data_IF_506618076710
#
_entry.id   IF_506618076710
#
_cell.length_a   1.000
_cell.length_b   1.000
_cell.length_c   1.000
_cell.angle_alpha   90.00
_cell.angle_beta   90.00
_cell.angle_gamma   90.00
#
_symmetry.space_group_name_H-M   'P 1'
#
loop_
_entity.id
_entity.type
_entity.pdbx_description
1 polymer ?
#
# COMPACT_ATOMS: atom_id res chain seq x y z
N UNK A 1 -5.89 -8.27 -10.28
CA UNK A 1 -5.72 -8.26 -8.55
C UNK A 1 -6.28 -7.51 -7.97
N UNK A 2 -7.46 -7.43 -6.90
CA UNK A 2 -8.39 -6.26 -6.04
C UNK A 2 -7.05 -6.32 -4.96
N UNK A 3 -7.52 -5.28 -4.29
CA UNK A 3 -7.22 -4.95 -2.48
C UNK A 3 -7.37 -6.22 -1.97
N UNK A 4 -8.40 -6.61 -1.90
CA UNK A 4 -9.15 -7.36 -0.85
C UNK A 4 -7.55 -8.92 -1.13
N UNK A 5 -7.93 -9.14 -3.01
CA UNK A 5 -7.59 -10.78 -3.11
C UNK A 5 -6.36 -10.20 -2.64
N UNK A 6 -5.42 -9.06 -2.61
CA UNK A 6 -4.22 -8.73 -2.46
C UNK A 6 -3.74 -8.99 -0.81
N UNK A 7 -4.90 -8.87 0.00
CA UNK A 7 -4.54 -8.96 1.56
C UNK A 7 -4.88 -10.65 1.79
N UNK A 8 -5.43 -11.50 0.76
CA UNK A 8 -6.18 -12.72 1.27
C UNK A 8 -4.86 -13.69 0.80
N UNK A 9 -4.14 -12.72 -0.13
CA UNK A 9 -2.49 -13.34 -0.37
C UNK A 9 -1.78 -13.30 0.69
N UNK A 10 -1.43 -12.46 1.46
CA UNK A 10 -0.68 -11.80 2.49
C UNK A 10 -0.99 -13.00 3.36
N UNK A 11 -2.19 -12.98 3.59
CA UNK A 11 -3.01 -13.79 5.03
C UNK A 11 -2.09 -15.67 4.46
N UNK A 12 -1.89 -15.75 3.12
CA UNK A 12 -1.78 -17.50 2.59
C UNK A 12 -0.50 -17.61 2.52
N UNK A 13 0.25 -16.96 1.95
CA UNK A 13 1.99 -17.36 1.62
C UNK A 13 2.87 -16.83 2.50
N UNK A 14 2.07 -15.87 3.66
CA UNK A 14 3.26 -14.98 4.47
C UNK A 14 3.90 -13.85 3.97
N UNK A 15 4.47 -13.06 4.71
CA UNK A 15 5.38 -11.96 3.99
C UNK A 15 6.64 -12.16 3.24
N UNK A 16 7.22 -13.66 3.11
CA UNK A 16 8.48 -13.77 2.49
C UNK A 16 8.21 -13.96 0.91
N UNK A 17 6.90 -14.92 0.55
CA UNK A 17 6.78 -15.32 -0.81
C UNK A 17 5.47 -14.56 -1.30
N UNK A 18 5.00 -13.41 -1.04
CA UNK A 18 3.98 -12.63 -1.62
C UNK A 18 4.23 -11.50 -2.65
N UNK A 19 3.38 -11.48 -3.68
CA UNK A 19 3.55 -10.64 -4.17
C UNK A 19 3.99 -9.06 -3.91
N UNK A 20 4.58 -8.01 -4.78
CA UNK A 20 4.72 -6.63 -4.50
C UNK A 20 3.49 -6.28 -4.10
N UNK A 21 2.38 -6.52 -5.13
CA UNK A 21 1.02 -5.47 -4.89
C UNK A 21 0.41 -5.86 -3.53
N UNK A 22 0.54 -7.55 -3.33
CA UNK A 22 0.21 -8.10 -1.96
C UNK A 22 0.97 -7.46 -0.53
N UNK A 23 2.21 -7.39 -0.59
CA UNK A 23 2.82 -6.59 0.28
C UNK A 23 2.79 -5.52 0.12
N UNK A 24 2.55 -4.40 -1.26
CA UNK A 24 1.67 -3.44 -0.87
C UNK A 24 0.41 -3.22 -0.23
N UNK A 25 -0.23 -4.22 -0.03
CA UNK A 25 -1.51 -3.75 0.40
C UNK A 25 -1.35 -3.94 2.42
N UNK A 26 -0.57 -5.06 2.33
CA UNK A 26 -0.68 -5.48 3.81
C UNK A 26 0.10 -4.07 4.64
N UNK A 27 1.20 -3.09 3.68
CA UNK A 27 1.93 -1.95 4.44
C UNK A 27 0.90 -0.74 4.44
N UNK A 28 0.12 -0.63 3.67
CA UNK A 28 -1.40 0.28 3.95
C UNK A 28 -2.67 -0.16 4.59
N UNK A 29 -2.40 -1.43 4.85
CA UNK A 29 -3.70 -2.12 5.65
C UNK A 29 -2.94 -1.82 7.32
N UNK A 30 -2.00 -1.46 7.63
CA UNK A 30 -1.04 -1.69 8.80
C UNK A 30 -0.39 -0.42 9.11
N UNK A 31 1.17 -0.86 8.58
CA UNK A 31 2.17 0.23 8.89
C UNK A 31 2.15 1.51 8.49
N UNK A 32 1.31 1.55 7.05
CA UNK A 32 0.94 3.35 6.81
C UNK A 32 0.10 3.89 8.03
N UNK A 33 -0.70 3.28 7.90
CA UNK A 33 -1.32 4.54 8.73
C UNK A 33 -0.84 5.04 10.66
N UNK A 34 0.59 4.26 11.00
CA UNK A 34 1.52 4.56 11.81
C UNK A 34 2.23 5.83 11.36
N UNK A 35 2.27 6.24 10.19
CA UNK A 35 3.41 6.79 9.23
C UNK A 35 2.69 7.97 8.75
N UNK A 36 1.14 8.27 8.03
CA UNK A 36 0.78 8.81 7.05
C UNK A 36 -0.65 9.22 7.58
N UNK A 37 -1.05 8.42 9.08
CA UNK A 37 -2.20 8.73 9.65
C UNK A 37 -3.55 8.56 9.12
N UNK A 38 -4.48 9.17 9.10
CA UNK A 38 -5.78 9.06 8.56
C UNK A 38 -6.02 9.20 6.68
N UNK A 39 -5.46 8.08 6.22
CA UNK A 39 -5.92 7.81 5.05
C UNK A 39 -6.30 6.30 4.53
N UNK A 40 -7.34 6.14 3.28
CA UNK A 40 -7.78 5.26 3.07
C UNK A 40 -6.70 4.06 2.51
N UNK A 41 -6.49 3.03 3.31
CA UNK A 41 -5.69 2.09 2.69
C UNK A 41 -6.15 1.61 1.31
N UNK A 42 -7.26 1.12 0.71
CA UNK A 42 -7.61 0.77 -0.13
C UNK A 42 -7.82 1.65 -1.28
N UNK A 43 -7.72 3.30 -0.62
CA UNK A 43 -7.48 3.74 -2.06
C UNK A 43 -5.84 4.21 -2.47
N UNK A 44 -5.60 4.51 -1.59
CA UNK A 44 -3.93 4.72 -1.12
C UNK A 44 -3.12 3.62 -2.35
N UNK A 45 -3.68 2.63 -2.04
CA UNK A 45 -3.33 0.64 -2.75
C UNK A 45 -3.30 1.34 -4.26
N UNK A 46 -4.21 1.47 -4.70
CA UNK A 46 -5.34 1.59 -5.82
C UNK A 46 -4.43 3.06 -6.66
N UNK A 47 -4.62 4.16 -6.14
CA UNK A 47 -3.36 4.97 -6.72
C UNK A 47 -2.47 4.87 -6.94
N UNK A 48 -1.41 4.06 -5.75
CA UNK A 48 0.00 3.91 -6.23
C UNK A 48 0.13 2.51 -7.48
N UNK A 49 -0.86 1.82 -7.44
CA UNK A 49 -0.91 0.77 -8.72
C UNK A 49 -0.88 1.28 -9.68
N UNK A 50 -1.96 1.80 -9.72
CA UNK A 50 -2.02 3.39 -10.94
C UNK A 50 -1.26 3.86 -11.11
N UNK A 51 0.14 4.59 -10.61
CA UNK A 51 1.26 5.33 -10.64
C UNK A 51 2.10 4.42 -11.04
N UNK A 52 2.02 3.01 -10.93
CA UNK A 52 3.33 2.02 -11.04
C UNK A 52 4.01 1.57 -10.03
N UNK A 53 3.34 2.48 -8.83
CA UNK A 53 4.73 2.04 -7.63
C UNK A 53 4.94 0.99 -7.22
N UNK A 54 5.94 0.42 -7.20
CA UNK A 54 6.02 -0.79 -6.02
C UNK A 54 5.92 -0.81 -4.46
N UNK A 55 5.93 -1.59 -3.39
CA UNK A 55 5.43 -1.68 -2.35
C UNK A 55 6.87 -0.70 -1.49
N UNK A 56 7.89 -1.09 -2.57
CA UNK A 56 9.05 0.01 -1.29
C UNK A 56 9.03 1.32 -1.98
N UNK A 57 8.91 1.95 -3.37
CA UNK A 57 8.43 2.95 -3.11
C UNK A 57 7.69 3.76 -2.72
N UNK A 58 6.12 3.14 -2.48
CA UNK A 58 5.36 3.39 -1.49
C UNK A 58 6.05 3.70 0.41
N UNK A 59 6.52 2.83 0.94
CA UNK A 59 7.06 2.41 2.14
C UNK A 59 8.16 4.07 2.03
N UNK A 60 8.74 4.19 0.97
CA UNK A 60 10.00 5.58 1.13
C UNK A 60 9.15 7.14 1.12
N UNK A 61 7.81 6.90 0.33
CA UNK A 61 7.08 7.90 0.08
C UNK A 61 6.38 8.21 1.15
N UNK A 62 6.07 7.34 1.72
CA UNK A 62 5.67 7.30 3.52
C UNK A 62 6.63 7.82 4.63
N UNK A 63 7.85 7.87 4.29
CA UNK A 63 8.45 8.51 5.06
C UNK A 63 9.19 9.62 4.73
N UNK A 64 9.44 10.13 3.64
CA UNK A 64 9.58 11.35 2.96
C UNK A 64 8.93 12.52 3.04
N UNK A 65 7.60 11.70 2.62
CA UNK A 65 6.63 13.17 2.07
C UNK A 65 5.13 12.56 2.05
N UNK A 66 4.79 12.15 3.44
CA UNK A 66 2.95 11.60 3.85
C UNK A 66 2.03 12.20 3.57
N UNK A 67 2.43 13.56 2.61
CA UNK A 67 1.11 14.16 1.84
C UNK A 67 1.47 13.66 0.51
N UNK A 68 2.67 13.01 0.05
CA UNK A 68 2.21 12.69 -1.00
C UNK A 68 1.50 11.29 -1.36
N UNK A 69 1.29 10.40 -0.51
CA UNK A 69 0.80 9.40 0.09
C UNK A 69 -0.74 9.67 -0.05
N UNK A 70 -1.41 10.96 0.60
CA UNK A 70 -2.72 11.43 0.83
C UNK A 70 -3.27 11.19 -0.92
N UNK A 71 -2.52 12.45 -1.89
CA UNK A 71 -3.08 12.80 -2.84
C UNK A 71 -3.57 11.20 -3.63
N UNK A 72 -2.61 10.03 -3.22
CA UNK A 72 -2.46 8.78 -3.80
C UNK A 72 -4.22 8.28 -3.86
N UNK A 73 -5.21 9.03 -3.29
CA UNK A 73 -6.43 8.35 -2.71
C UNK A 73 -7.41 9.24 -4.09
N UNK A 74 -7.05 10.34 -4.73
CA UNK A 74 -7.39 10.97 -5.45
C UNK A 74 -7.48 10.73 -6.94
N UNK A 75 -6.40 9.36 -7.00
CA UNK A 75 -6.04 8.88 -8.77
C UNK A 75 -7.04 7.93 -8.86
#
# INVERSE_FOLDING_TARGET
MTYEEALAEVATVGAVQQSDAALMASYCDGPMQLMVGAASPKLVWEGAQKKGLSAHDLVILGQTDPLAVHELMWI
#
